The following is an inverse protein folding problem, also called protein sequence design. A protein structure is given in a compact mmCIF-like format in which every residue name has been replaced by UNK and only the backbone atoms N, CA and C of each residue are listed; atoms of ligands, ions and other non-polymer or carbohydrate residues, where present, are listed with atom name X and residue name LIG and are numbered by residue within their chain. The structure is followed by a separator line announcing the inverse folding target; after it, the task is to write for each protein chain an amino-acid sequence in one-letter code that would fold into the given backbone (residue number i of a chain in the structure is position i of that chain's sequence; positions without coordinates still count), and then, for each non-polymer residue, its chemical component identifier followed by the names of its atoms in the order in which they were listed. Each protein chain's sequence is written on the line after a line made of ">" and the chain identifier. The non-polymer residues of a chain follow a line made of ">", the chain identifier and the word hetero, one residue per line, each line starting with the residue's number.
data_IF_247157582781
#
_entry.id   IF_247157582781
#
_cell.length_a   1.000
_cell.length_b   1.000
_cell.length_c   1.000
_cell.angle_alpha   90.00
_cell.angle_beta   90.00
_cell.angle_gamma   90.00
#
_symmetry.space_group_name_H-M   'P 1'
#
loop_
_entity.id
_entity.type
_entity.pdbx_description
1 polymer ?
#
# COMPACT_ATOMS: atom_id res chain seq x y z
N UNK A 1 39.07 20.46 -28.59
CA UNK A 1 37.98 20.62 -27.82
C UNK A 1 36.55 19.87 -28.14
N UNK A 2 36.63 18.80 -28.15
CA UNK A 2 34.75 18.30 -28.43
C UNK A 2 34.56 17.40 -27.26
N UNK A 3 36.10 15.98 -27.20
CA UNK A 3 35.66 15.18 -26.09
C UNK A 3 35.63 15.66 -24.46
N UNK A 4 35.37 17.02 -24.13
CA UNK A 4 34.76 17.46 -23.06
C UNK A 4 32.92 17.49 -22.86
N UNK A 5 32.72 17.65 -24.22
CA UNK A 5 31.12 17.95 -23.54
C UNK A 5 30.25 16.87 -23.86
N UNK A 6 30.59 15.69 -24.24
CA UNK A 6 30.31 14.49 -24.14
C UNK A 6 30.13 13.47 -22.89
N UNK A 7 31.56 13.91 -21.96
CA UNK A 7 31.83 13.49 -20.92
C UNK A 7 30.91 14.29 -19.60
N UNK A 8 30.38 15.63 -19.90
CA UNK A 8 29.69 15.93 -19.24
C UNK A 8 28.31 15.29 -19.58
N UNK A 9 28.33 15.66 -20.44
CA UNK A 9 26.77 14.90 -20.94
C UNK A 9 26.40 13.41 -20.57
N UNK A 10 27.19 12.94 -20.58
CA UNK A 10 27.14 11.24 -19.73
C UNK A 10 27.45 11.31 -18.21
N UNK A 11 27.68 12.37 -17.54
CA UNK A 11 28.08 12.63 -16.05
C UNK A 11 26.50 12.60 -15.79
N UNK A 12 26.43 13.93 -16.56
CA UNK A 12 24.52 14.54 -16.43
C UNK A 12 23.63 13.52 -16.32
N UNK A 13 23.57 12.56 -17.66
CA UNK A 13 22.48 11.59 -17.68
C UNK A 13 22.71 10.61 -16.62
N UNK A 14 24.01 10.05 -16.30
CA UNK A 14 24.27 9.01 -15.32
C UNK A 14 23.87 10.04 -13.73
N UNK A 15 23.88 10.88 -13.28
CA UNK A 15 23.46 11.66 -12.23
C UNK A 15 22.16 11.68 -12.64
N UNK A 16 20.91 11.88 -13.56
CA UNK A 16 19.79 11.83 -13.51
C UNK A 16 19.24 10.40 -13.73
N UNK A 17 19.70 9.36 -14.30
CA UNK A 17 19.76 7.77 -13.91
C UNK A 17 19.83 7.57 -12.78
N UNK A 18 20.77 8.03 -12.27
CA UNK A 18 21.00 7.37 -10.44
C UNK A 18 20.15 8.30 -9.44
N UNK A 19 19.46 9.58 -9.78
CA UNK A 19 18.50 10.27 -9.05
C UNK A 19 17.25 9.48 -9.49
N UNK A 20 16.88 8.92 -10.71
CA UNK A 20 15.62 8.46 -11.40
C UNK A 20 15.42 7.28 -10.71
N UNK A 21 16.36 6.19 -10.24
CA UNK A 21 16.50 4.71 -9.81
C UNK A 21 16.32 5.30 -8.22
N UNK A 22 16.71 6.03 -7.80
CA UNK A 22 16.42 5.80 -6.02
C UNK A 22 15.19 6.84 -5.85
N UNK A 23 14.56 7.47 -6.80
CA UNK A 23 13.26 8.08 -6.85
C UNK A 23 12.31 7.08 -7.22
N UNK A 24 12.85 5.83 -8.00
CA UNK A 24 11.44 4.82 -8.35
C UNK A 24 11.74 3.46 -7.52
N UNK A 25 12.96 3.10 -6.40
CA UNK A 25 13.11 2.19 -5.91
C UNK A 25 12.03 2.64 -4.11
N UNK A 26 11.82 4.26 -4.03
CA UNK A 26 10.97 4.59 -3.07
C UNK A 26 10.16 4.66 -3.33
N UNK A 27 9.43 4.99 -4.76
CA UNK A 27 7.59 4.81 -4.96
C UNK A 27 7.61 3.54 -5.23
N UNK A 28 7.94 2.77 -5.57
CA UNK A 28 7.22 1.44 -6.00
C UNK A 28 7.15 0.22 -4.67
N UNK A 29 7.65 0.70 -3.42
CA UNK A 29 6.48 0.14 -2.38
C UNK A 29 5.53 0.60 -2.01
N UNK A 30 4.41 0.07 -2.38
CA UNK A 30 2.62 0.32 -2.32
C UNK A 30 1.93 0.33 -1.25
N UNK A 31 2.63 -0.95 -0.30
CA UNK A 31 2.03 -1.54 0.84
C UNK A 31 2.89 -2.16 1.77
N UNK A 32 3.32 -1.63 2.89
CA UNK A 32 4.19 -1.74 4.02
C UNK A 32 3.50 -2.55 5.44
N UNK A 33 3.70 -4.39 5.50
CA UNK A 33 2.78 -4.48 6.82
C UNK A 33 1.10 -4.34 6.83
N UNK A 34 0.49 -4.66 6.14
CA UNK A 34 -0.71 -4.00 5.60
C UNK A 34 -1.26 -2.72 5.46
N UNK A 35 -0.23 -1.83 5.25
CA UNK A 35 -0.39 -0.43 5.51
C UNK A 35 -0.12 0.12 4.11
N UNK A 36 -1.14 0.62 3.40
CA UNK A 36 -1.21 1.92 2.47
C UNK A 36 -0.13 3.31 2.35
N UNK A 37 0.94 2.66 1.91
CA UNK A 37 1.99 4.04 1.31
C UNK A 37 1.40 4.86 0.73
N UNK A 38 0.67 6.05 0.90
CA UNK A 38 -0.60 6.75 0.53
C UNK A 38 0.40 8.06 -0.49
N UNK A 39 1.63 8.00 0.07
CA UNK A 39 2.58 8.95 -1.06
C UNK A 39 3.12 8.39 -1.72
N UNK A 40 3.86 7.65 -1.66
CA UNK A 40 4.17 6.37 -2.95
C UNK A 40 2.84 6.00 -3.91
N UNK A 41 1.73 5.60 -3.87
CA UNK A 41 0.97 5.45 -4.02
C UNK A 41 0.43 6.58 -4.99
N UNK A 42 0.47 7.92 -4.73
CA UNK A 42 0.19 8.94 -5.46
C UNK A 42 1.36 9.11 -6.84
N UNK A 43 2.47 8.93 -6.33
CA UNK A 43 3.75 9.58 -7.15
C UNK A 43 3.20 8.26 -8.20
N UNK A 44 3.43 7.10 -8.01
CA UNK A 44 2.96 5.83 -8.90
C UNK A 44 1.49 5.92 -9.49
N UNK A 45 0.73 6.89 -9.08
CA UNK A 45 -0.68 6.76 -9.95
C UNK A 45 -1.60 5.89 -9.64
N UNK A 46 -1.35 5.20 -8.79
CA UNK A 46 -2.17 4.17 -8.51
C UNK A 46 -3.07 4.58 -6.83
N UNK A 47 -4.47 4.43 -7.56
CA UNK A 47 -5.58 4.98 -7.01
C UNK A 47 -6.14 3.97 -5.84
N UNK A 48 -6.49 4.26 -4.85
CA UNK A 48 -6.57 2.92 -4.18
C UNK A 48 -7.35 2.01 -3.99
N UNK A 49 -8.26 2.26 -4.65
CA UNK A 49 -9.48 1.28 -5.46
C UNK A 49 -8.80 0.38 -6.35
N UNK A 50 -7.76 0.74 -7.18
CA UNK A 50 -6.78 0.18 -8.04
C UNK A 50 -6.05 -1.09 -7.32
N UNK A 51 -5.17 -0.58 -6.31
CA UNK A 51 -4.48 -1.33 -4.87
C UNK A 51 -5.31 -2.22 -4.49
N UNK A 52 -6.55 -1.75 -4.14
CA UNK A 52 -7.27 -2.75 -3.28
C UNK A 52 -7.83 -3.86 -4.63
N UNK A 53 -8.21 -3.83 -5.94
CA UNK A 53 -8.53 -4.69 -6.94
C UNK A 53 -7.45 -5.29 -6.88
N UNK A 54 -6.31 -5.18 -7.73
CA UNK A 54 -5.15 -6.15 -7.48
C UNK A 54 -5.29 -6.72 -6.83
N UNK A 55 -5.23 -6.88 -5.32
CA UNK A 55 -5.49 -7.65 -3.58
C UNK A 55 -5.84 -8.44 -3.99
N UNK A 56 -7.33 -7.73 -4.59
CA UNK A 56 -8.17 -9.26 -4.85
C UNK A 56 -7.43 -9.87 -5.88
N UNK A 57 -7.53 -9.53 -6.68
CA UNK A 57 -6.91 -10.33 -8.00
C UNK A 57 -5.55 -11.28 -7.28
N UNK A 58 -4.92 -11.04 -6.46
CA UNK A 58 -3.48 -11.65 -6.29
C UNK A 58 -4.52 -12.57 -5.13
N UNK A 59 -5.78 -12.76 -4.96
CA UNK A 59 -6.22 -13.67 -3.90
C UNK A 59 -5.95 -13.31 -2.35
N UNK A 60 -5.78 -12.04 -2.30
CA UNK A 60 -5.64 -11.93 -0.76
C UNK A 60 -7.84 -10.86 -0.20
N UNK A 61 -7.70 -11.30 1.10
CA UNK A 61 -8.58 -11.03 1.52
C UNK A 61 -9.36 -9.26 2.36
N UNK A 62 -7.55 -8.89 2.86
CA UNK A 62 -7.17 -8.25 3.79
C UNK A 62 -5.80 -7.71 3.48
N UNK A 63 -5.61 -6.14 3.69
CA UNK A 63 -3.73 -5.62 3.56
C UNK A 63 -2.85 -6.33 5.10
N UNK A 64 -3.97 -7.17 6.00
CA UNK A 64 -2.81 -7.53 6.74
C UNK A 64 -2.19 -9.15 6.71
N UNK A 65 -2.74 -9.52 4.88
CA UNK A 65 -2.14 -10.88 4.39
C UNK A 65 -0.84 -10.04 3.93
N UNK A 66 -0.36 -8.75 3.52
CA UNK A 66 0.79 -8.21 2.79
C UNK A 66 1.71 -7.65 3.89
N UNK A 67 3.30 -8.25 3.79
CA UNK A 67 4.24 -8.05 4.23
C UNK A 67 4.79 -6.80 3.07
N UNK A 68 4.98 -6.94 1.98
CA UNK A 68 5.17 -6.08 0.93
C UNK A 68 4.02 -6.31 -0.25
N UNK A 69 3.99 -5.21 -0.89
CA UNK A 69 3.37 -4.74 -1.98
C UNK A 69 4.14 -4.15 -3.12
N UNK A 70 5.42 -4.39 -4.15
CA UNK A 70 5.79 -3.30 -5.17
C UNK A 70 5.21 -3.18 -6.26
N UNK A 71 5.22 -1.67 -6.78
CA UNK A 71 4.98 -1.49 -8.53
C UNK A 71 6.17 -2.02 -9.28
N UNK A 72 6.00 -2.62 -10.28
CA UNK A 72 7.23 -2.64 -11.09
C UNK A 72 7.41 -2.25 -12.15
N UNK A 73 8.45 -1.76 -13.26
CA UNK A 73 8.38 -1.04 -14.07
C UNK A 73 7.82 -1.33 -15.00
N UNK A 74 7.15 -2.63 -15.33
CA UNK A 74 6.47 -2.86 -16.25
C UNK A 74 4.86 -2.66 -16.15
N UNK A 75 4.63 -2.22 -14.62
CA UNK A 75 3.33 -2.06 -14.56
C UNK A 75 2.95 -3.18 -13.60
N UNK A 76 3.44 -4.58 -13.21
CA UNK A 76 3.30 -5.57 -13.09
C UNK A 76 3.36 -5.89 -11.29
N UNK A 77 2.55 -6.30 -10.77
CA UNK A 77 2.84 -6.07 -8.93
C UNK A 77 3.72 -7.36 -8.70
N UNK A 78 4.56 -7.08 -7.45
CA UNK A 78 5.10 -8.25 -7.19
C UNK A 78 4.71 -8.31 -5.50
N UNK A 79 4.10 -9.50 -5.01
CA UNK A 79 3.22 -9.69 -3.37
C UNK A 79 4.20 -10.47 -2.55
N UNK A 80 4.94 -10.04 -1.68
CA UNK A 80 5.55 -10.68 -0.78
C UNK A 80 4.34 -11.18 0.52
N UNK A 81 4.12 -12.21 0.64
CA UNK A 81 3.02 -12.50 1.73
C UNK A 81 3.28 -12.49 3.06
N UNK A 82 2.68 -11.68 3.83
CA UNK A 82 2.91 -12.24 5.70
C UNK A 82 2.87 -13.81 5.91
N UNK A 83 3.64 -13.97 6.44
CA UNK A 83 3.98 -15.37 7.03
C UNK A 83 2.91 -15.77 7.67
N UNK A 84 2.40 -14.74 8.57
CA UNK A 84 1.29 -15.22 8.96
C UNK A 84 0.32 -14.10 9.55
N UNK A 85 -0.80 -13.82 9.30
CA UNK A 85 -1.37 -12.97 8.72
C UNK A 85 -2.40 -12.29 9.89
N UNK A 86 -1.74 -11.06 10.08
CA UNK A 86 -2.36 -10.15 11.13
C UNK A 86 -3.76 -9.23 10.76
N UNK A 87 -4.72 -9.10 11.63
CA UNK A 87 -6.01 -8.28 11.34
C UNK A 87 -5.75 -7.15 10.17
N UNK A 88 -6.36 -6.78 9.31
CA UNK A 88 -6.02 -5.98 8.36
C UNK A 88 -7.55 -5.91 7.55
N UNK A 89 -7.18 -4.17 6.84
CA UNK A 89 -8.50 -4.09 6.14
C UNK A 89 -8.77 -4.60 4.87
N UNK A 90 -10.26 -4.69 5.20
CA UNK A 90 -11.32 -5.24 3.99
C UNK A 90 -10.66 -5.02 2.05
N UNK A 91 -10.28 -5.91 1.77
CA UNK A 91 -9.92 -5.30 0.40
C UNK A 91 -11.19 -5.83 -0.78
N UNK A 92 -12.11 -6.31 0.04
CA UNK A 92 -13.45 -6.62 -0.74
C UNK A 92 -14.04 -5.31 -0.66
N UNK A 93 -14.88 -5.11 -1.80
CA UNK A 93 -15.68 -3.67 -2.36
C UNK A 93 -16.97 -3.45 -1.72
N UNK A 94 -17.53 -2.62 -0.71
CA UNK A 94 -18.85 -2.59 -0.12
C UNK A 94 -20.29 -2.84 -0.88
N UNK A 95 -20.12 -3.25 -2.15
CA UNK A 95 -21.26 -3.28 -2.97
C UNK A 95 -21.21 -4.72 -2.92
N UNK A 96 -20.68 -5.78 -2.69
CA UNK A 96 -20.88 -7.16 -2.51
C UNK A 96 -20.79 -7.46 -1.30
N UNK A 97 -22.31 -7.32 -0.87
CA UNK A 97 -22.81 -7.56 0.72
C UNK A 97 -22.65 -8.84 1.13
N UNK A 98 -22.72 -9.86 0.54
CA UNK A 98 -22.97 -11.25 1.01
C UNK A 98 -21.75 -11.58 1.22
N UNK A 99 -20.40 -11.17 0.36
CA UNK A 99 -19.16 -11.36 0.80
C UNK A 99 -18.21 -10.60 2.26
N UNK A 100 -18.64 -9.28 1.75
CA UNK A 100 -18.72 -8.83 2.90
C UNK A 100 -19.08 -9.28 4.81
N UNK A 101 -20.18 -9.84 4.57
CA UNK A 101 -20.98 -10.44 5.70
C UNK A 101 -20.01 -11.83 6.05
N UNK A 102 -19.77 -12.44 5.64
CA UNK A 102 -18.87 -13.54 5.37
C UNK A 102 -17.40 -13.10 6.42
N UNK A 103 -17.24 -11.73 6.32
CA UNK A 103 -15.66 -11.67 7.08
C UNK A 103 -15.80 -11.50 8.60
N UNK A 104 -14.90 -12.01 9.26
CA UNK A 104 -14.48 -12.56 10.69
C UNK A 104 -13.97 -11.24 10.55
N UNK A 105 -15.27 -10.11 11.62
CA UNK A 105 -14.44 -8.99 12.21
C UNK A 105 -13.33 -9.25 13.90
N UNK A 106 -12.34 -8.61 13.86
CA UNK A 106 -11.39 -8.68 15.35
C UNK A 106 -12.17 -7.92 15.77
N UNK A 107 -12.34 -8.34 17.40
CA UNK A 107 -12.76 -7.81 18.68
C UNK A 107 -11.58 -6.86 19.19
N UNK A 108 -12.17 -5.33 19.29
CA UNK A 108 -11.06 -4.31 19.56
C UNK A 108 -10.07 -3.99 18.90
N UNK A 109 -10.04 -4.66 17.83
CA UNK A 109 -8.80 -4.21 16.66
C UNK A 109 -9.56 -3.39 15.67
N UNK A 110 -8.99 -2.15 15.43
CA UNK A 110 -9.46 -1.50 14.44
C UNK A 110 -8.66 -0.78 13.67
N UNK A 111 -8.81 -0.62 12.24
CA UNK A 111 -7.81 0.19 10.60
C UNK A 111 -8.72 1.14 10.46
N UNK A 112 -7.38 1.89 10.23
CA UNK A 112 -8.07 3.48 9.43
C UNK A 112 -8.39 2.84 8.05
N UNK A 113 -9.67 3.37 7.40
CA UNK A 113 -10.11 2.72 6.44
C UNK A 113 -9.61 3.72 5.07
N UNK A 114 -8.75 4.86 5.27
CA UNK A 114 -8.10 5.21 4.48
C UNK A 114 -6.46 4.40 3.85
N UNK A 115 -6.08 4.39 4.95
CA UNK A 115 -4.29 3.55 4.76
C UNK A 115 -4.35 2.11 5.33
N UNK A 116 -5.22 2.05 6.10
CA UNK A 116 -4.83 0.36 6.51
C UNK A 116 -4.30 -0.37 8.17
N UNK A 117 -3.66 1.67 8.66
CA UNK A 117 -2.97 1.50 9.97
C UNK A 117 -3.83 0.91 11.20
N UNK A 118 -3.00 0.10 11.58
CA UNK A 118 -4.24 -0.49 13.02
C UNK A 118 -3.50 0.45 14.12
N UNK A 119 -5.10 0.22 15.18
CA UNK A 119 -4.88 0.44 16.47
C UNK A 119 -6.00 -0.82 17.34
N UNK A 120 -5.18 -0.46 18.37
CA UNK A 120 -5.75 -1.87 19.14
C UNK A 120 -6.81 -1.02 20.28
N UNK A 121 -8.06 -1.11 20.50
CA UNK A 121 -8.97 -0.34 21.24
C UNK A 121 -10.35 -0.83 21.40
N UNK A 122 -11.04 -0.98 22.61
CA UNK A 122 -11.98 -1.25 23.08
C UNK A 122 -13.35 -0.62 21.93
N UNK A 123 -12.71 0.29 21.45
CA UNK A 123 -13.90 1.38 21.00
C UNK A 123 -13.97 1.86 19.83
N UNK A 124 -14.08 2.17 18.94
CA UNK A 124 -13.81 2.89 17.70
C UNK A 124 -13.23 4.41 17.86
N UNK A 125 -11.82 4.66 17.36
CA UNK A 125 -11.01 5.71 17.67
C UNK A 125 -12.12 6.86 17.28
N UNK A 126 -11.73 7.86 18.35
CA UNK A 126 -12.04 9.59 18.50
C UNK A 126 -11.22 10.65 17.32
N UNK A 127 -10.02 9.99 17.27
CA UNK A 127 -8.47 10.83 16.57
C UNK A 127 -8.42 10.17 15.47
N UNK A 128 -7.50 10.96 14.72
CA UNK A 128 -6.89 10.74 13.53
C UNK A 128 -5.76 10.04 13.46
N UNK A 129 -5.67 8.98 12.30
CA UNK A 129 -4.96 8.33 11.98
C UNK A 129 -3.71 8.60 12.01
N UNK A 130 -2.38 8.33 13.13
CA UNK A 130 -1.49 8.48 13.41
C UNK A 130 -0.23 8.25 11.55
N UNK A 131 -1.03 7.78 10.80
CA UNK A 131 -0.38 7.57 9.82
C UNK A 131 -0.38 8.34 8.33
N UNK A 132 -1.95 8.45 8.38
CA UNK A 132 -2.45 9.53 7.04
C UNK A 132 -3.12 10.77 7.74
N UNK A 133 -3.80 10.95 9.19
CA UNK A 133 -4.28 11.71 9.55
C UNK A 133 -6.12 12.06 8.90
N UNK A 134 -6.59 11.00 8.77
CA UNK A 134 -7.89 10.07 8.19
C UNK A 134 -8.47 9.69 9.28
N UNK A 135 -10.22 10.52 10.16
CA UNK A 135 -10.66 9.74 10.66
C UNK A 135 -11.85 8.77 10.40
N UNK A 136 -11.41 8.33 9.64
CA UNK A 136 -12.65 6.68 9.44
C UNK A 136 -12.06 6.05 9.85
N UNK A 137 -12.46 5.03 10.52
CA UNK A 137 -12.17 3.31 11.32
C UNK A 137 -12.88 2.56 11.12
N UNK A 138 -13.00 1.73 11.19
CA UNK A 138 -13.21 0.38 10.34
C UNK A 138 -12.93 -0.93 11.29
N UNK A 139 -13.59 -2.05 11.76
CA UNK A 139 -13.39 -3.20 12.49
C UNK A 139 -12.51 -4.00 11.31
N UNK A 140 -11.39 -4.29 12.12
CA UNK A 140 -10.36 -5.37 11.20
C UNK A 140 -10.64 -6.74 11.05
N UNK A 141 -9.99 -7.24 10.04
CA UNK A 141 -10.70 -8.30 9.66
C UNK A 141 -9.58 -9.31 9.86
N UNK A 142 -9.95 -10.98 9.65
CA UNK A 142 -9.34 -12.01 9.72
C UNK A 142 -9.44 -13.01 8.54
N UNK A 143 -10.35 -12.74 7.87
CA UNK A 143 -10.69 -13.89 6.52
C UNK A 143 -12.11 -12.85 5.83
#
# INVERSE_FOLDING_TARGET
>A
MIVSAERIIAWIAFRNQRFEAITQDEISDLVNNGVMQLKHMRGARIPREGLLAEARTLGLFHLGEIKRLYIEANGSFTLIKEVTPKPGLSVIPLWDRDFAQEQKHVADVFVCNNCGNPEQTTRRPGFACSNCDDNNWVQAITK
#
